data_IF_823023651906
#
_entry.id   IF_823023651906
#
_cell.length_a   1.000
_cell.length_b   1.000
_cell.length_c   1.000
_cell.angle_alpha   90.00
_cell.angle_beta   90.00
_cell.angle_gamma   90.00
#
_symmetry.space_group_name_H-M   'P 1'
#
loop_
_entity.id
_entity.type
_entity.pdbx_description
1 polymer ?
#
# COMPACT_ATOMS: atom_id res chain seq x y z
N UNK A 1 12.65 -6.75 -14.03
CA UNK A 1 12.55 -7.41 -12.59
C UNK A 1 10.81 -7.19 -12.08
N UNK A 2 10.52 -8.14 -12.07
CA UNK A 2 9.12 -7.97 -11.52
C UNK A 2 8.78 -8.17 -10.21
N UNK A 3 8.21 -7.44 -9.46
CA UNK A 3 7.49 -7.49 -8.02
C UNK A 3 7.75 -8.80 -7.05
N UNK A 4 7.59 -10.15 -7.59
CA UNK A 4 7.75 -10.93 -7.26
C UNK A 4 9.12 -11.42 -7.04
N UNK A 5 10.31 -11.36 -8.11
CA UNK A 5 11.23 -11.35 -8.30
C UNK A 5 11.98 -10.46 -7.24
N UNK A 6 11.62 -9.27 -6.86
CA UNK A 6 12.01 -8.25 -6.02
C UNK A 6 11.71 -8.84 -4.87
N UNK A 7 10.34 -9.31 -4.19
CA UNK A 7 10.35 -9.18 -3.13
C UNK A 7 11.23 -11.15 -2.73
N UNK A 8 11.22 -12.09 -3.46
CA UNK A 8 12.67 -13.38 -3.25
C UNK A 8 13.53 -12.93 -3.49
N UNK A 9 14.46 -12.11 -3.96
CA UNK A 9 15.56 -11.22 -3.42
C UNK A 9 15.83 -10.99 -2.16
N UNK A 10 14.82 -10.06 -1.63
CA UNK A 10 14.76 -9.67 -0.12
C UNK A 10 14.48 -10.69 1.10
N UNK A 11 13.56 -11.75 0.41
CA UNK A 11 13.33 -12.66 0.83
C UNK A 11 14.93 -13.79 1.55
N UNK A 12 15.56 -13.90 0.49
CA UNK A 12 16.45 -14.54 -0.04
C UNK A 12 17.50 -14.20 0.81
N UNK A 13 17.76 -12.65 1.21
CA UNK A 13 18.78 -11.68 2.09
C UNK A 13 18.23 -12.17 3.32
N UNK A 14 17.29 -12.44 3.75
CA UNK A 14 16.99 -12.60 5.07
C UNK A 14 16.42 -14.24 5.78
N UNK A 15 16.96 -15.02 4.87
CA UNK A 15 17.20 -16.27 5.05
C UNK A 15 16.06 -16.83 4.78
N UNK A 16 14.46 -16.34 4.40
CA UNK A 16 13.50 -17.38 4.81
C UNK A 16 13.08 -18.19 3.05
N UNK A 17 12.63 -19.43 3.89
CA UNK A 17 12.31 -19.97 3.29
C UNK A 17 11.35 -19.74 2.41
N UNK A 18 11.74 -20.29 1.04
CA UNK A 18 10.61 -19.52 -0.25
C UNK A 18 10.42 -21.12 -0.96
N UNK A 19 9.41 -21.14 -0.72
CA UNK A 19 8.48 -22.45 -1.34
C UNK A 19 7.30 -22.35 -2.18
N UNK A 20 7.43 -22.05 -3.23
CA UNK A 20 6.25 -22.09 -4.51
C UNK A 20 6.05 -23.17 -4.61
N UNK A 21 4.20 -23.00 -4.21
CA UNK A 21 2.58 -23.71 -4.57
C UNK A 21 2.32 -23.80 -6.28
N UNK A 22 1.95 -24.76 -6.69
CA UNK A 22 1.39 -24.30 -8.33
C UNK A 22 0.23 -23.14 -8.35
N UNK A 23 -0.67 -22.47 -7.12
CA UNK A 23 -1.15 -21.93 -7.33
C UNK A 23 -0.79 -20.90 -6.91
N UNK A 24 0.76 -20.44 -7.02
CA UNK A 24 1.80 -19.13 -6.69
C UNK A 24 1.90 -18.78 -5.39
N UNK A 25 1.05 -19.35 -3.94
CA UNK A 25 1.14 -19.19 -2.63
C UNK A 25 2.81 -19.58 -2.52
N UNK A 26 2.94 -19.20 -0.98
CA UNK A 26 4.16 -19.79 -0.49
C UNK A 26 3.93 -21.25 0.67
N UNK A 27 4.25 -22.21 0.54
CA UNK A 27 4.47 -23.31 1.53
C UNK A 27 4.53 -22.56 3.18
N UNK A 28 5.35 -22.15 2.77
CA UNK A 28 5.72 -21.14 4.05
C UNK A 28 4.89 -20.34 4.84
N UNK A 29 4.02 -20.17 5.87
CA UNK A 29 3.55 -19.14 6.42
C UNK A 29 3.76 -18.01 6.13
N UNK A 30 4.82 -18.15 7.52
CA UNK A 30 5.77 -16.61 7.40
C UNK A 30 6.19 -16.21 5.72
N UNK A 31 6.50 -16.84 4.99
CA UNK A 31 6.97 -16.27 3.57
C UNK A 31 5.58 -15.51 2.71
N UNK A 32 4.17 -16.48 3.22
CA UNK A 32 2.45 -15.85 2.45
C UNK A 32 2.51 -14.63 3.11
N UNK A 33 2.44 -14.61 4.19
CA UNK A 33 2.29 -13.62 5.02
C UNK A 33 3.10 -12.17 4.92
N UNK A 34 4.37 -12.78 4.50
CA UNK A 34 5.55 -11.31 4.29
C UNK A 34 5.26 -10.73 2.59
N UNK A 35 4.78 -11.81 2.02
CA UNK A 35 4.41 -11.28 0.42
C UNK A 35 3.19 -10.92 0.50
N UNK A 36 1.95 -11.25 1.14
CA UNK A 36 0.90 -9.95 1.49
C UNK A 36 1.25 -8.63 1.98
N UNK A 37 1.83 -8.93 2.91
CA UNK A 37 2.11 -7.46 3.37
C UNK A 37 3.21 -6.40 2.31
N UNK A 38 4.11 -7.47 1.44
CA UNK A 38 4.60 -6.87 0.65
C UNK A 38 3.99 -6.31 -0.98
N UNK A 39 2.64 -6.98 -1.05
CA UNK A 39 1.85 -6.28 -1.84
C UNK A 39 0.80 -5.14 -1.41
N UNK A 40 0.31 -5.30 -0.24
CA UNK A 40 -0.02 -4.40 0.55
C UNK A 40 0.92 -3.05 1.14
N UNK A 41 1.96 -3.08 1.07
CA UNK A 41 2.75 -1.89 0.98
C UNK A 41 2.25 -0.33 0.15
N UNK A 42 2.70 1.04 0.45
CA UNK A 42 2.66 1.82 -0.09
C UNK A 42 3.22 1.90 -1.21
N UNK A 43 2.62 2.41 -2.36
CA UNK A 43 2.76 2.60 -3.50
C UNK A 43 4.39 3.00 -3.34
N UNK A 44 5.24 3.12 -4.14
CA UNK A 44 7.07 4.07 -4.29
C UNK A 44 6.65 5.43 -4.77
N UNK A 45 7.14 6.06 -3.85
CA UNK A 45 6.81 7.77 -3.39
C UNK A 45 5.94 7.50 -2.51
N UNK A 46 4.96 6.91 -1.99
CA UNK A 46 4.06 7.43 -1.32
C UNK A 46 4.32 6.42 0.45
N UNK A 47 3.83 7.14 1.63
CA UNK A 47 4.59 7.29 3.28
C UNK A 47 3.48 6.75 3.21
N UNK A 48 3.28 5.74 4.41
CA UNK A 48 2.36 5.31 4.98
C UNK A 48 1.94 6.33 6.60
N UNK A 49 1.16 6.71 6.50
CA UNK A 49 1.06 8.06 7.80
C UNK A 49 1.07 6.87 9.00
N UNK A 50 1.74 7.38 9.92
CA UNK A 50 1.08 8.10 11.02
C UNK A 50 1.61 9.50 11.23
N UNK A 51 1.03 10.34 10.33
CA UNK A 51 1.02 11.41 10.56
C UNK A 51 -0.24 11.55 11.13
N UNK A 52 -0.41 13.31 12.58
CA UNK A 52 -1.53 14.00 12.27
C UNK A 52 -1.33 14.20 11.60
N UNK A 53 -2.79 14.07 10.49
CA UNK A 53 -3.50 14.85 9.99
C UNK A 53 -3.51 16.26 9.60
N UNK A 54 -3.31 17.00 8.31
CA UNK A 54 -3.25 18.41 8.93
C UNK A 54 -4.27 18.77 8.87
N UNK A 55 -4.35 20.34 9.15
CA UNK A 55 -6.06 20.69 9.18
C UNK A 55 -6.68 21.13 7.67
N UNK A 56 -5.96 21.05 6.88
CA UNK A 56 -5.98 21.45 5.35
C UNK A 56 -6.46 19.73 4.76
N UNK A 57 -6.11 18.81 5.22
CA UNK A 57 -6.44 17.15 4.96
C UNK A 57 -7.87 17.12 5.62
N UNK A 58 -8.25 17.29 6.90
CA UNK A 58 -9.09 17.28 7.44
C UNK A 58 -10.32 17.95 6.82
N UNK A 59 -10.60 19.14 6.62
CA UNK A 59 -11.17 20.17 6.03
C UNK A 59 -11.26 19.41 4.70
N UNK A 60 -10.37 18.93 3.63
CA UNK A 60 -10.73 18.88 2.62
C UNK A 60 -11.73 17.24 2.83
N UNK A 61 -11.37 16.36 4.33
CA UNK A 61 -12.27 15.32 4.13
C UNK A 61 -13.66 16.04 4.37
N UNK A 62 -13.79 17.05 5.15
CA UNK A 62 -15.24 17.32 5.67
C UNK A 62 -15.67 17.95 4.87
N UNK A 63 -15.15 18.75 3.88
CA UNK A 63 -15.99 19.20 2.52
C UNK A 63 -16.14 17.97 1.53
N UNK A 64 -15.61 17.60 1.28
CA UNK A 64 -15.82 15.90 0.16
C UNK A 64 -16.75 15.30 1.26
N UNK A 65 -16.53 15.11 2.47
CA UNK A 65 -17.83 14.58 3.21
C UNK A 65 -19.28 15.19 2.42
N UNK A 66 -19.63 14.47 1.48
CA UNK A 66 -21.15 15.05 1.37
C UNK A 66 -22.17 13.77 1.57
N UNK A 67 -23.21 14.46 2.43
CA UNK A 67 -24.03 13.62 3.32
C UNK A 67 -24.70 12.53 2.22
N UNK A 68 -24.41 12.59 0.73
CA UNK A 68 -25.47 11.56 0.03
C UNK A 68 -24.06 10.77 -1.21
N UNK A 69 -23.60 10.03 -0.71
CA UNK A 69 -23.82 9.00 -1.75
C UNK A 69 -22.35 9.08 -2.85
N UNK A 70 -21.23 9.34 -2.86
CA UNK A 70 -20.43 7.73 -3.63
C UNK A 70 -18.94 8.23 -2.69
N UNK A 71 -18.60 7.21 -2.12
CA UNK A 71 -17.76 7.26 -1.32
C UNK A 71 -15.94 6.62 -2.41
N UNK A 72 -16.61 6.24 -3.26
CA UNK A 72 -15.97 5.96 -4.62
C UNK A 72 -15.20 7.10 -4.88
N UNK A 73 -15.82 8.50 -5.13
CA UNK A 73 -15.89 9.52 -5.65
C UNK A 73 -14.65 10.29 -4.58
N UNK A 74 -15.22 10.21 -3.34
CA UNK A 74 -14.43 10.63 -2.10
C UNK A 74 -13.07 10.35 -2.09
N UNK A 75 -12.76 9.29 -2.33
CA UNK A 75 -11.34 8.67 -2.20
C UNK A 75 -10.60 9.40 -3.27
N UNK A 76 -11.53 8.90 -4.75
CA UNK A 76 -10.54 9.52 -6.29
C UNK A 76 -10.48 11.15 -5.98
N UNK A 77 -11.34 12.35 -5.52
CA UNK A 77 -10.62 13.22 -4.85
C UNK A 77 -9.68 13.29 -3.92
N UNK A 78 -9.37 12.91 -2.91
CA UNK A 78 -8.49 12.92 -1.95
C UNK A 78 -6.72 12.50 -2.73
N UNK A 79 -6.76 11.31 -3.39
CA UNK A 79 -6.04 11.17 -4.68
C UNK A 79 -5.01 12.57 -5.52
N UNK A 80 -6.67 13.24 -5.95
CA UNK A 80 -6.07 14.19 -7.02
C UNK A 80 -5.66 15.46 -6.24
N UNK A 81 -5.91 15.35 -5.19
CA UNK A 81 -5.34 17.02 -4.19
C UNK A 81 -4.52 16.58 -3.41
N UNK A 82 -3.49 15.48 -3.13
CA UNK A 82 -2.67 14.74 -2.27
C UNK A 82 -1.32 15.88 -2.97
N UNK A 83 -0.61 16.45 -2.29
CA UNK A 83 0.34 17.16 -2.31
C UNK A 83 1.54 16.23 -3.07
N UNK A 84 2.01 16.55 -4.73
CA UNK A 84 3.20 16.16 -4.97
C UNK A 84 4.03 16.47 -4.23
N UNK A 85 5.19 15.40 -3.80
CA UNK A 85 6.35 15.51 -3.31
C UNK A 85 7.35 16.55 -4.78
N UNK A 86 7.92 17.54 -4.33
CA UNK A 86 8.99 18.27 -4.86
C UNK A 86 10.01 17.74 -5.15
N UNK A 87 10.17 16.88 -6.43
CA UNK A 87 11.95 16.20 -6.66
C UNK A 87 12.92 17.70 -6.97
#
# INVERSE_FOLDING_TARGET
>A
MTERERFEAWAQSRNMGLCVMVDGSYYHTAADEAWAAWQARCPDGYKCVPVEPTEEMVDAASEAYMPFGDMALAIQAAIVYAPEEQQ
#
